data_IF_271703376141
#
_entry.id   IF_271703376141
#
_cell.length_a   1.000
_cell.length_b   1.000
_cell.length_c   1.000
_cell.angle_alpha   90.00
_cell.angle_beta   90.00
_cell.angle_gamma   90.00
#
_symmetry.space_group_name_H-M   'P 1'
#
loop_
_entity.id
_entity.type
_entity.pdbx_description
1 polymer ?
#
# COMPACT_ATOMS: atom_id res chain seq x y z
N UNK A 1 33.28 27.60 -25.05
CA UNK A 1 34.17 26.47 -24.75
C UNK A 1 33.36 26.60 -23.62
N UNK A 2 32.45 26.14 -23.15
CA UNK A 2 31.91 25.88 -21.35
C UNK A 2 31.21 24.45 -21.04
N UNK A 3 32.36 24.08 -20.53
CA UNK A 3 32.34 22.76 -19.78
C UNK A 3 30.52 22.88 -18.97
N UNK A 4 29.23 21.74 -19.03
CA UNK A 4 28.37 21.35 -17.99
C UNK A 4 28.46 20.62 -16.99
N UNK A 5 29.03 20.85 -15.60
CA UNK A 5 29.21 19.91 -14.68
C UNK A 5 27.95 19.31 -14.38
N UNK A 6 27.83 18.16 -14.95
CA UNK A 6 26.70 16.87 -14.42
C UNK A 6 26.55 16.96 -13.00
N UNK A 7 24.99 17.93 -12.33
CA UNK A 7 25.05 17.70 -10.85
C UNK A 7 23.75 16.21 -10.79
N UNK A 8 24.75 15.66 -10.14
CA UNK A 8 24.16 14.33 -9.82
C UNK A 8 23.07 14.52 -9.44
N UNK A 9 21.63 14.16 -9.31
CA UNK A 9 20.78 14.31 -8.50
C UNK A 9 20.86 12.98 -7.73
N UNK A 10 21.33 13.65 -6.35
CA UNK A 10 21.44 11.95 -5.55
C UNK A 10 19.64 12.17 -4.88
N UNK A 11 19.22 10.92 -5.18
CA UNK A 11 17.59 10.48 -4.72
C UNK A 11 16.79 11.31 -4.88
N UNK A 12 16.16 11.93 -5.70
CA UNK A 12 15.40 12.72 -5.45
C UNK A 12 13.95 11.41 -5.22
N UNK A 13 14.20 10.96 -4.14
CA UNK A 13 12.74 9.19 -3.80
C UNK A 13 11.43 11.03 -4.56
N UNK A 14 11.03 10.21 -5.91
CA UNK A 14 9.55 10.83 -5.58
C UNK A 14 8.45 10.38 -4.61
N UNK A 15 8.61 11.61 -4.63
CA UNK A 15 7.31 11.72 -3.07
C UNK A 15 5.73 11.44 -3.98
N UNK A 16 5.73 10.15 -4.38
CA UNK A 16 4.58 9.83 -5.23
C UNK A 16 3.31 9.42 -3.87
N UNK A 17 2.84 11.19 -4.03
CA UNK A 17 1.74 11.53 -3.76
C UNK A 17 0.32 10.81 -3.48
N UNK A 18 0.16 9.26 -4.18
CA UNK A 18 -0.72 8.40 -4.14
C UNK A 18 -0.28 7.12 -2.64
N UNK A 19 -0.86 7.36 -1.86
CA UNK A 19 -0.62 6.11 -1.20
C UNK A 19 -0.43 4.72 -1.68
N UNK A 20 0.98 3.98 -1.29
CA UNK A 20 1.22 2.73 -2.16
C UNK A 20 0.62 1.92 -1.76
N UNK A 21 0.50 1.08 -3.03
CA UNK A 21 -0.27 0.02 -2.92
C UNK A 21 -2.24 0.13 -2.98
N UNK A 22 -3.01 0.51 -3.01
CA UNK A 22 -4.65 0.36 -3.10
C UNK A 22 -4.86 -0.70 -3.03
N UNK A 23 -4.52 -0.84 -4.23
CA UNK A 23 -5.01 -2.60 -4.93
C UNK A 23 -4.26 -3.74 -3.93
N UNK A 24 -3.10 -3.68 -3.24
CA UNK A 24 -2.92 -4.67 -2.70
C UNK A 24 -3.28 -4.74 -0.89
N UNK A 25 -3.57 -3.65 -0.76
CA UNK A 25 -4.52 -3.04 0.89
C UNK A 25 -5.71 -3.77 0.46
N UNK A 26 -6.63 -3.51 -0.92
CA UNK A 26 -7.94 -3.55 -0.88
C UNK A 26 -8.44 -5.15 -0.43
N UNK A 27 -7.34 -6.09 -1.40
CA UNK A 27 -7.54 -7.29 -0.91
C UNK A 27 -6.59 -8.14 -0.14
N UNK A 28 -5.93 -7.12 0.81
CA UNK A 28 -5.84 -7.86 2.12
C UNK A 28 -7.02 -7.23 3.19
N UNK A 29 -7.54 -6.36 2.80
CA UNK A 29 -8.95 -5.76 3.67
C UNK A 29 -10.02 -6.90 3.81
N UNK A 30 -9.79 -7.05 2.07
CA UNK A 30 -11.39 -8.10 1.83
C UNK A 30 -11.01 -9.19 2.20
N UNK A 31 -9.97 -9.96 2.22
CA UNK A 31 -9.36 -11.28 2.86
C UNK A 31 -9.76 -11.50 4.46
N UNK A 32 -9.76 -9.68 4.88
CA UNK A 32 -9.31 -9.67 6.39
C UNK A 32 -11.30 -9.77 6.77
N UNK A 33 -11.29 -8.79 6.28
CA UNK A 33 -12.86 -8.86 6.29
C UNK A 33 -13.74 -10.46 6.03
N UNK A 34 -14.05 -10.63 5.00
CA UNK A 34 -14.32 -12.39 5.20
C UNK A 34 -13.79 -13.29 6.52
N UNK A 35 -12.69 -13.48 6.99
CA UNK A 35 -12.01 -13.88 8.09
C UNK A 35 -12.44 -13.76 8.94
N UNK A 36 -12.70 -12.50 9.16
CA UNK A 36 -13.32 -12.09 10.61
C UNK A 36 -14.87 -12.25 10.92
N UNK A 37 -15.69 -12.70 9.40
CA UNK A 37 -17.21 -12.93 9.32
C UNK A 37 -17.24 -14.32 9.38
N UNK A 38 -15.98 -15.31 9.20
CA UNK A 38 -16.09 -16.60 9.17
C UNK A 38 -15.69 -16.58 11.01
N UNK A 39 -14.90 -16.17 11.39
CA UNK A 39 -14.22 -16.02 12.96
C UNK A 39 -15.54 -15.71 13.44
N UNK A 40 -16.68 -14.73 13.09
CA UNK A 40 -17.35 -14.12 14.20
C UNK A 40 -18.88 -14.94 14.19
N UNK A 41 -18.83 -16.21 13.22
CA UNK A 41 -19.92 -17.11 13.23
C UNK A 41 -19.51 -18.35 13.85
N UNK A 42 -18.00 -18.41 13.97
CA UNK A 42 -17.61 -19.04 14.89
C UNK A 42 -17.36 -19.29 16.51
N UNK A 43 -17.07 -18.14 16.45
CA UNK A 43 -17.54 -17.55 18.03
C UNK A 43 -19.07 -17.23 18.26
N UNK A 44 -20.16 -17.68 17.40
CA UNK A 44 -21.36 -17.16 18.01
C UNK A 44 -21.68 -15.84 17.92
N UNK A 45 -21.09 -14.94 17.90
CA UNK A 45 -21.27 -13.39 17.56
C UNK A 45 -21.94 -13.03 16.77
N UNK A 46 -21.89 -14.30 15.48
CA UNK A 46 -22.85 -13.57 14.00
C UNK A 46 -23.78 -14.65 14.43
N UNK A 47 -25.30 -14.45 15.16
CA UNK A 47 -26.68 -15.81 14.32
C UNK A 47 -27.66 -14.82 14.27
#
# INVERSE_FOLDING_TARGET
MATQTAKNPTGATVKTSKPPYPFRTGWALLLLGINFVVAAYYFGILK
#
